data_IF_949037567834
#
_entry.id   IF_949037567834
#
_cell.length_a   1.000
_cell.length_b   1.000
_cell.length_c   1.000
_cell.angle_alpha   90.00
_cell.angle_beta   90.00
_cell.angle_gamma   90.00
#
_symmetry.space_group_name_H-M   'P 1'
#
loop_
_entity.id
_entity.type
_entity.pdbx_description
1 polymer ?
#
# COMPACT_ATOMS: atom_id res chain seq x y z
N UNK A 1 -2.83 -14.36 0.67
CA UNK A 1 -4.07 -13.94 0.58
C UNK A 1 -3.73 -12.73 -0.10
N UNK A 2 -5.04 -12.01 -0.66
CA UNK A 2 -4.07 -10.58 -0.67
C UNK A 2 -3.73 -9.68 0.38
N UNK A 3 -2.38 -8.69 0.60
CA UNK A 3 -2.47 -8.74 1.68
C UNK A 3 -2.88 -7.36 1.76
N UNK A 4 -3.87 -6.92 3.04
CA UNK A 4 -4.52 -5.78 3.64
C UNK A 4 -3.81 -5.29 4.96
N UNK A 5 -3.47 -3.39 3.94
CA UNK A 5 -2.82 -2.83 5.17
C UNK A 5 -3.84 -1.98 6.12
N UNK A 6 -3.69 -1.88 7.50
CA UNK A 6 -4.59 -1.67 8.27
C UNK A 6 -3.92 -0.39 9.18
N UNK A 7 -4.78 0.79 9.55
CA UNK A 7 -4.04 1.40 10.77
C UNK A 7 -5.35 1.21 11.64
N UNK A 8 -4.03 0.69 13.03
CA UNK A 8 -4.46 0.07 14.62
C UNK A 8 -2.79 0.17 14.92
N UNK A 9 -3.85 0.17 16.28
CA UNK A 9 -2.98 0.34 17.44
C UNK A 9 -2.15 -0.73 17.48
N UNK A 10 -2.55 -2.05 17.52
CA UNK A 10 -1.97 -3.84 17.61
C UNK A 10 -2.94 -4.09 16.73
N UNK A 11 -2.60 -5.83 16.43
CA UNK A 11 -3.04 -6.90 16.08
C UNK A 11 -4.74 -7.06 16.41
N UNK A 12 -5.21 -7.41 16.96
CA UNK A 12 -6.34 -7.36 17.48
C UNK A 12 -7.16 -6.23 17.20
N UNK A 13 -6.93 -5.07 17.32
CA UNK A 13 -7.48 -3.60 16.59
C UNK A 13 -7.39 -3.96 15.81
N UNK A 14 -6.80 -4.43 14.62
CA UNK A 14 -6.34 -4.42 13.14
C UNK A 14 -7.44 -5.38 12.94
N UNK A 15 -7.92 -6.73 13.25
CA UNK A 15 -8.47 -7.65 13.05
C UNK A 15 -9.89 -7.10 13.45
N UNK A 16 -10.50 -6.41 14.15
CA UNK A 16 -11.42 -5.90 14.57
C UNK A 16 -12.11 -4.68 13.53
N UNK A 17 -11.37 -3.92 13.24
CA UNK A 17 -11.34 -2.65 12.07
C UNK A 17 -11.37 -3.38 10.85
N UNK A 18 -10.63 -4.71 10.57
CA UNK A 18 -10.94 -4.93 9.01
C UNK A 18 -11.95 -6.32 9.27
N UNK A 19 -12.50 -6.89 10.29
CA UNK A 19 -12.96 -8.15 9.79
C UNK A 19 -14.44 -7.73 10.55
N UNK A 20 -14.58 -7.06 12.05
CA UNK A 20 -15.62 -7.03 12.21
C UNK A 20 -16.40 -5.91 11.68
N UNK A 21 -15.48 -4.86 11.77
CA UNK A 21 -15.99 -3.47 11.89
C UNK A 21 -16.42 -2.78 9.91
N UNK A 22 -15.33 -3.88 9.68
CA UNK A 22 -15.31 -2.90 7.77
C UNK A 22 -14.71 -1.89 7.87
N UNK A 23 -14.08 -1.08 8.75
CA UNK A 23 -13.97 0.50 8.65
C UNK A 23 -13.33 0.40 7.89
N UNK A 24 -14.02 1.20 6.56
CA UNK A 24 -13.07 1.34 5.02
C UNK A 24 -12.18 2.56 4.94
N UNK A 25 -11.97 3.31 6.29
CA UNK A 25 -10.97 4.38 6.03
C UNK A 25 -10.10 3.99 6.69
N UNK A 26 -10.15 2.74 7.80
CA UNK A 26 -8.99 2.46 8.43
C UNK A 26 -8.25 0.78 7.81
N UNK A 27 -8.75 0.94 6.50
CA UNK A 27 -7.46 -0.24 5.92
C UNK A 27 -7.63 0.04 4.17
N UNK A 28 -6.84 -0.82 3.48
CA UNK A 28 -6.56 -0.63 2.12
C UNK A 28 -6.21 -2.27 1.92
N UNK A 29 -6.68 -2.74 0.80
CA UNK A 29 -6.23 -4.25 -0.02
C UNK A 29 -5.86 -3.94 -0.48
N UNK A 30 -4.49 -4.43 -0.70
CA UNK A 30 -3.75 -4.62 -1.70
C UNK A 30 -4.42 -5.35 -3.32
N UNK A 31 -4.02 -4.68 -4.06
CA UNK A 31 -4.42 -5.71 -5.75
C UNK A 31 -3.56 -7.39 -5.65
N UNK A 32 -4.02 -8.64 -5.87
CA UNK A 32 -2.84 -9.74 -6.33
C UNK A 32 -1.57 -9.24 -7.24
N UNK A 33 -0.76 -9.60 -6.64
CA UNK A 33 0.26 -9.40 -8.08
C UNK A 33 1.07 -8.17 -7.96
N UNK A 34 0.31 -6.95 -7.02
CA UNK A 34 1.00 -5.73 -6.80
C UNK A 34 2.38 -5.70 -6.47
N UNK A 35 2.63 -6.26 -5.45
CA UNK A 35 4.33 -6.87 -5.34
C UNK A 35 4.86 -7.11 -6.51
N UNK A 36 4.70 -8.27 -7.20
CA UNK A 36 5.35 -8.40 -8.69
C UNK A 36 5.42 -7.75 -9.62
N UNK A 37 4.39 -6.81 -9.51
CA UNK A 37 4.74 -5.17 -10.19
C UNK A 37 5.73 -4.73 -9.67
N UNK A 38 5.57 -4.60 -8.52
CA UNK A 38 6.43 -3.42 -7.40
C UNK A 38 7.86 -3.76 -7.62
N UNK A 39 7.99 -4.75 -7.60
CA UNK A 39 9.35 -5.69 -7.71
C UNK A 39 10.08 -5.49 -9.02
N UNK A 40 9.30 -6.00 -10.11
CA UNK A 40 9.98 -5.95 -11.37
C UNK A 40 10.41 -4.53 -11.90
N UNK A 41 9.25 -3.35 -11.53
CA UNK A 41 10.09 -1.74 -12.03
C UNK A 41 10.57 -0.90 -10.74
N UNK A 42 11.27 -2.22 -9.88
CA UNK A 42 11.64 -1.03 -8.48
C UNK A 42 12.65 -0.10 -9.26
N UNK A 43 13.20 -0.01 -10.25
CA UNK A 43 14.06 0.50 -10.50
C UNK A 43 13.89 1.94 -10.79
N UNK A 44 12.55 2.47 -11.06
CA UNK A 44 11.65 3.29 -11.54
C UNK A 44 10.94 4.20 -10.25
N UNK A 45 11.06 3.36 -9.35
CA UNK A 45 10.30 3.97 -8.33
C UNK A 45 11.37 4.80 -7.46
N UNK A 46 10.93 5.85 -6.51
CA UNK A 46 11.72 6.34 -5.48
C UNK A 46 11.22 5.43 -4.11
N UNK A 47 12.27 5.88 -3.09
CA UNK A 47 11.75 5.21 -2.05
C UNK A 47 11.88 3.56 -1.45
N UNK A 48 11.83 3.11 -3.52
CA UNK A 48 11.60 1.92 -2.79
C UNK A 48 12.21 0.83 -1.81
N UNK A 49 13.71 1.17 -1.49
CA UNK A 49 13.88 0.57 0.00
C UNK A 49 13.28 1.02 1.37
N UNK A 50 13.21 2.50 1.56
CA UNK A 50 11.93 2.48 2.84
C UNK A 50 11.26 1.78 2.76
N UNK A 51 10.43 1.29 1.43
CA UNK A 51 8.90 0.71 1.30
C UNK A 51 9.38 -0.80 1.46
N UNK A 52 10.61 -1.61 1.32
CA UNK A 52 10.82 -2.49 1.80
C UNK A 52 11.16 -2.69 2.94
N UNK A 53 11.95 -2.11 3.90
CA UNK A 53 12.35 -1.54 5.46
C UNK A 53 10.39 -2.03 6.04
N UNK A 54 9.76 -1.34 5.15
CA UNK A 54 8.72 -1.93 6.09
C UNK A 54 8.09 -2.96 6.10
N UNK A 55 7.56 -3.59 7.06
CA UNK A 55 7.28 -5.39 7.69
C UNK A 55 6.20 -4.90 7.56
N UNK A 56 5.29 -5.16 5.85
CA UNK A 56 4.54 -4.68 5.49
C UNK A 56 3.45 -6.05 5.75
N UNK A 57 4.30 -7.37 5.73
CA UNK A 57 3.10 -8.48 6.51
C UNK A 57 3.45 -8.68 7.87
N UNK A 58 3.77 -8.04 8.62
CA UNK A 58 3.61 -7.61 10.20
C UNK A 58 3.31 -6.36 10.69
N UNK A 59 3.58 -5.97 11.75
CA UNK A 59 3.44 -4.95 12.81
C UNK A 59 4.51 -3.69 12.35
N UNK A 60 4.06 -3.12 11.85
CA UNK A 60 5.32 -1.49 11.43
C UNK A 60 5.01 -0.45 12.41
N UNK A 61 5.49 -0.31 13.63
CA UNK A 61 5.40 0.89 14.36
C UNK A 61 5.94 2.37 13.73
N UNK A 62 5.29 2.69 13.15
CA UNK A 62 5.51 3.85 12.17
C UNK A 62 5.61 5.37 12.83
N UNK A 63 6.40 6.30 12.70
CA UNK A 63 6.76 7.30 13.23
C UNK A 63 6.29 8.03 11.26
N UNK A 64 6.29 9.48 12.00
CA UNK A 64 5.78 10.49 11.17
C UNK A 64 6.45 10.70 9.78
N UNK A 65 7.70 10.84 10.18
CA UNK A 65 9.12 10.23 9.18
C UNK A 65 9.01 9.38 8.27
N UNK A 66 8.37 7.98 8.45
CA UNK A 66 8.83 6.49 7.73
C UNK A 66 7.14 6.65 7.06
N UNK A 67 6.08 7.17 7.21
CA UNK A 67 4.95 8.00 6.94
C UNK A 67 5.15 8.60 5.74
N UNK A 68 6.14 9.88 5.84
CA UNK A 68 6.45 10.56 4.72
C UNK A 68 6.90 9.77 3.86
N UNK A 69 8.28 8.66 3.46
CA UNK A 69 8.31 7.95 2.93
C UNK A 69 8.16 7.26 1.93
N UNK A 70 6.76 6.40 2.82
CA UNK A 70 5.54 5.39 2.12
C UNK A 70 4.74 6.73 1.16
N UNK A 71 4.66 7.72 1.27
CA UNK A 71 3.75 8.63 0.64
C UNK A 71 4.72 8.81 -1.11
N UNK A 72 5.70 9.37 -0.52
CA UNK A 72 6.77 9.67 -1.61
C UNK A 72 7.01 8.59 -2.23
N UNK A 73 7.14 7.54 -2.14
CA UNK A 73 7.38 5.65 -3.22
C UNK A 73 6.09 5.53 -3.66
N UNK A 74 4.98 5.95 -3.00
CA UNK A 74 3.24 5.61 -3.53
C UNK A 74 2.85 7.07 -4.65
N UNK A 75 3.51 7.86 -4.74
CA UNK A 75 3.62 9.44 -5.28
C UNK A 75 4.01 8.54 -6.61
N UNK A 76 5.31 8.33 -6.65
CA UNK A 76 6.75 8.06 -7.67
C UNK A 76 5.57 6.82 -8.18
N UNK A 77 4.93 5.81 -7.53
CA UNK A 77 4.40 4.61 -8.87
C UNK A 77 3.34 5.36 -9.54
N UNK A 78 2.67 6.31 -9.19
CA UNK A 78 1.56 6.74 -9.77
C UNK A 78 2.11 7.82 -10.92
N UNK A 79 3.10 8.74 -10.34
CA UNK A 79 3.83 9.53 -11.54
C UNK A 79 4.28 8.19 -12.86
N UNK A 80 4.94 7.27 -12.14
CA UNK A 80 5.20 6.30 -13.30
C UNK A 80 4.10 5.74 -14.03
N UNK A 81 3.06 5.35 -13.62
CA UNK A 81 2.02 4.63 -13.98
C UNK A 81 1.31 6.41 -15.11
N UNK A 82 1.24 7.42 -14.95
CA UNK A 82 0.86 8.36 -15.84
C UNK A 82 1.83 8.59 -17.13
N UNK A 83 3.47 8.55 -17.06
CA UNK A 83 4.07 8.98 -17.75
C UNK A 83 4.66 7.41 -18.83
N UNK A 84 3.91 6.48 -18.06
CA UNK A 84 4.25 5.24 -18.92
C UNK A 84 2.44 4.42 -19.72
N UNK A 85 1.43 5.34 -19.60
CA UNK A 85 0.34 4.94 -19.95
C UNK A 85 0.34 3.67 -20.87
N UNK A 86 1.25 3.76 -21.91
CA UNK A 86 1.33 2.92 -23.18
C UNK A 86 1.75 1.55 -22.93
N UNK A 87 2.08 1.17 -21.33
CA UNK A 87 2.29 -0.10 -20.88
C UNK A 87 0.84 -0.94 -20.03
N UNK A 88 0.16 -0.28 -20.38
CA UNK A 88 -1.43 -0.42 -20.14
C UNK A 88 -1.95 -2.28 -20.26
N UNK A 89 -1.34 -2.41 -21.13
CA UNK A 89 -1.67 -3.83 -22.06
C UNK A 89 -0.83 -4.85 -21.49
N UNK A 90 0.65 -4.52 -21.56
CA UNK A 90 1.62 -5.71 -20.69
C UNK A 90 1.68 -5.70 -19.32
N UNK A 91 1.12 -4.41 -18.42
CA UNK A 91 0.66 -4.95 -17.07
C UNK A 91 -0.27 -5.37 -17.15
N UNK A 92 -1.35 -5.60 -17.77
CA UNK A 92 -2.68 -6.41 -17.52
C UNK A 92 -2.10 -7.74 -18.16
N UNK A 93 -1.48 -8.08 -19.32
CA UNK A 93 -1.22 -9.05 -19.30
C UNK A 93 -0.46 -9.92 -18.70
N UNK A 94 0.87 -9.36 -17.70
CA UNK A 94 1.78 -9.68 -16.86
C UNK A 94 1.10 -10.01 -15.82
N UNK A 95 0.51 -9.26 -14.94
CA UNK A 95 -0.24 -8.53 -13.49
C UNK A 95 -1.56 -9.09 -13.45
N UNK A 96 -2.00 -9.05 -14.24
CA UNK A 96 -4.03 -8.75 -13.99
C UNK A 96 -4.22 -7.84 -13.86
N UNK A 97 -3.39 -6.60 -13.57
CA UNK A 97 -3.43 -5.44 -12.84
C UNK A 97 -3.79 -4.41 -14.04
N UNK A 98 -4.52 -3.62 -13.81
CA UNK A 98 -4.87 -2.49 -14.45
C UNK A 98 -4.03 -1.25 -13.78
N UNK A 99 -3.88 -0.01 -14.49
CA UNK A 99 -3.02 1.01 -13.64
C UNK A 99 -4.07 1.96 -13.05
N UNK A 100 -5.46 1.81 -13.44
CA UNK A 100 -6.80 2.18 -12.98
C UNK A 100 -6.56 1.86 -11.79
N UNK A 101 -6.78 -0.12 -11.18
CA UNK A 101 -6.85 -0.62 -9.79
C UNK A 101 -5.46 -0.13 -9.15
N UNK A 102 -4.23 -0.10 -9.54
CA UNK A 102 -3.22 0.22 -8.70
C UNK A 102 -3.11 1.96 -8.40
N UNK A 103 -3.90 3.05 -9.49
CA UNK A 103 -4.55 3.94 -8.37
C UNK A 103 -5.21 3.93 -7.16
N UNK A 104 -6.36 3.44 -7.94
CA UNK A 104 -7.54 3.53 -6.49
C UNK A 104 -6.43 2.56 -5.73
N UNK A 105 -5.66 1.81 -5.41
CA UNK A 105 -5.59 1.12 -4.32
C UNK A 105 -4.20 2.21 -3.57
N UNK A 106 -3.52 3.21 -4.21
CA UNK A 106 -2.48 3.84 -4.04
C UNK A 106 -3.57 4.81 -3.01
N UNK A 107 -4.66 5.60 -3.85
CA UNK A 107 -5.40 6.22 -3.08
C UNK A 107 -6.31 6.07 -1.94
N UNK A 108 -6.66 4.61 -1.96
CA UNK A 108 -6.54 3.88 -0.71
C UNK A 108 -5.58 4.22 0.42
N UNK A 109 -4.65 3.63 0.00
CA UNK A 109 -3.46 3.02 1.11
C UNK A 109 -2.97 5.02 1.64
N UNK A 110 -2.90 5.98 0.94
CA UNK A 110 -2.69 7.02 1.28
C UNK A 110 -3.44 7.20 2.08
N UNK A 111 -5.09 7.22 2.21
CA UNK A 111 -5.86 7.66 3.32
C UNK A 111 -5.51 7.03 4.57
N UNK A 112 -5.19 5.88 4.29
CA UNK A 112 -5.00 5.00 5.82
C UNK A 112 -3.80 5.65 6.32
N UNK A 113 -2.79 5.78 5.26
CA UNK A 113 -1.77 6.72 5.75
C UNK A 113 -1.91 7.49 6.53
N UNK A 114 -2.83 8.90 6.26
CA UNK A 114 -3.30 9.87 6.73
C UNK A 114 -4.05 9.63 7.99
N UNK A 115 -5.17 8.78 7.77
CA UNK A 115 -5.78 8.07 8.82
C UNK A 115 -4.71 7.67 10.62
N UNK A 116 -3.74 6.96 9.89
CA UNK A 116 -2.51 6.42 10.66
C UNK A 116 -2.25 7.60 11.74
N UNK A 117 -1.51 8.57 10.81
CA UNK A 117 -1.11 9.40 11.69
C UNK A 117 -1.39 10.41 11.87
N UNK A 118 -2.95 11.17 11.73
CA UNK A 118 -3.78 11.43 13.17
C UNK A 118 -3.91 11.09 14.12
N UNK A 119 -4.24 9.57 13.95
CA UNK A 119 -4.23 8.72 15.22
C UNK A 119 -3.55 8.20 16.47
N UNK A 120 -1.89 8.48 15.77
CA UNK A 120 -0.98 7.70 16.19
C UNK A 120 -1.48 6.43 15.98
N UNK A 121 -1.78 5.83 15.12
CA UNK A 121 -1.78 3.95 14.83
C UNK A 121 -0.91 3.70 14.18
N UNK A 122 -0.18 2.79 14.29
CA UNK A 122 0.77 1.60 13.46
C UNK A 122 -0.02 1.17 12.11
N UNK A 123 1.19 0.73 11.48
CA UNK A 123 0.43 0.22 10.32
C UNK A 123 0.49 -1.40 10.25
N UNK A 124 -0.51 -1.83 10.06
CA UNK A 124 -0.43 -3.53 10.31
C UNK A 124 -1.04 -4.24 9.06
N UNK A 125 0.27 -5.16 8.74
CA UNK A 125 -0.52 -6.03 7.26
C UNK A 125 -0.78 -7.56 8.23
N UNK A 126 -2.45 -7.44 7.21
CA UNK A 126 -3.09 -8.73 7.84
C UNK A 126 -3.30 -9.26 6.12
N UNK A 127 -2.42 -10.80 5.98
CA UNK A 127 -2.11 -11.53 5.35
C UNK A 127 -1.32 -12.69 5.68
N UNK A 128 -1.82 -13.92 4.58
CA UNK A 128 -0.86 -15.47 4.61
C UNK A 128 0.37 -14.89 4.22
#
# INVERSE_FOLDING_TARGET
MALIIVSAKDREDAYEKFIKLKNKEAYAEEPKRFQDFIFDYKNEFEFYENYLELNLYGISKIDNREIKFIKEFLESITRFLEENAKLENKIIEKYNLSMKKIRNYIDKLMKVLDFAEKNGDNLIGLGD
#
